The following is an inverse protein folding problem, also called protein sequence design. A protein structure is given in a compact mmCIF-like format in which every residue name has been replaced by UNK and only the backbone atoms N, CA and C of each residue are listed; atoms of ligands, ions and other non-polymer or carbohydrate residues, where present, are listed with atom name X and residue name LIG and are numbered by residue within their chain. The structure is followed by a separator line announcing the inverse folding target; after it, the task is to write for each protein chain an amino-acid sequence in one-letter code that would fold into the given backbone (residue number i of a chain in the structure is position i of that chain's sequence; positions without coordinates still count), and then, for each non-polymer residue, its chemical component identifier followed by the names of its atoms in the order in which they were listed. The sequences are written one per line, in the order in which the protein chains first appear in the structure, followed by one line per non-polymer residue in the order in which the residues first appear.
data_IF_339924600906
#
_entry.id   IF_339924600906
#
_cell.length_a   1.000
_cell.length_b   1.000
_cell.length_c   1.000
_cell.angle_alpha   90.00
_cell.angle_beta   90.00
_cell.angle_gamma   90.00
#
_symmetry.space_group_name_H-M   'P 1'
#
loop_
_entity.id
_entity.type
_entity.pdbx_description
1 polymer ?
#
# COMPACT_ATOMS: atom_id res chain seq x y z
N UNK A 1 57.42 32.70 44.06
CA UNK A 1 58.32 31.41 43.19
C UNK A 1 57.46 30.19 43.13
N UNK A 2 57.57 30.01 41.84
CA UNK A 2 56.53 28.97 41.29
C UNK A 2 55.49 28.13 42.29
N UNK A 3 54.09 28.04 41.73
CA UNK A 3 53.53 27.44 40.64
C UNK A 3 53.57 26.21 39.97
N UNK A 4 52.87 25.21 40.73
CA UNK A 4 52.32 23.78 39.46
C UNK A 4 50.94 23.63 39.91
N UNK A 5 50.17 23.54 38.94
CA UNK A 5 48.99 22.45 38.49
C UNK A 5 48.84 21.73 38.07
N UNK A 6 48.28 20.72 38.35
CA UNK A 6 48.39 19.26 37.36
C UNK A 6 46.35 18.96 37.54
N UNK A 7 45.97 20.11 36.63
CA UNK A 7 45.49 18.68 34.91
C UNK A 7 44.86 17.42 35.68
N UNK A 8 43.12 17.35 35.44
CA UNK A 8 42.28 17.30 34.47
C UNK A 8 42.70 16.65 33.46
N UNK A 9 42.20 15.50 33.15
CA UNK A 9 41.94 14.41 32.23
C UNK A 9 41.17 14.04 32.04
N UNK A 10 40.35 14.78 30.89
CA UNK A 10 38.84 14.29 30.24
C UNK A 10 39.19 13.40 29.29
N UNK A 11 38.74 12.20 29.68
CA UNK A 11 38.43 11.05 28.73
C UNK A 11 37.24 11.44 27.76
N UNK A 12 37.75 11.17 26.64
CA UNK A 12 36.98 11.39 25.42
C UNK A 12 37.07 10.72 24.60
N UNK A 13 35.50 10.52 23.84
CA UNK A 13 35.18 9.05 23.04
C UNK A 13 34.29 8.13 23.76
N UNK A 14 33.46 7.45 23.32
CA UNK A 14 32.86 7.74 22.00
C UNK A 14 31.33 7.77 21.76
N UNK A 15 31.05 9.13 21.42
CA UNK A 15 29.61 8.90 20.88
C UNK A 15 29.41 8.15 19.69
N UNK A 16 29.08 6.48 19.60
CA UNK A 16 28.49 5.59 18.41
C UNK A 16 27.16 5.87 18.17
N UNK A 17 26.19 6.74 16.94
CA UNK A 17 25.20 6.71 16.13
C UNK A 17 24.51 5.93 16.70
N UNK A 18 23.22 6.37 17.49
CA UNK A 18 21.80 6.45 17.41
C UNK A 18 21.17 7.09 16.55
N UNK A 19 21.81 6.34 15.01
CA UNK A 19 21.27 7.58 14.20
C UNK A 19 20.02 6.48 13.01
N UNK A 20 19.85 5.20 13.08
CA UNK A 20 19.47 4.49 11.38
C UNK A 20 18.34 3.47 12.34
N UNK A 21 17.88 3.66 13.29
CA UNK A 21 16.12 2.97 13.58
C UNK A 21 15.36 3.93 13.13
N UNK A 22 15.33 5.47 13.23
CA UNK A 22 14.08 6.22 12.55
C UNK A 22 13.91 6.50 10.77
N UNK A 23 14.90 6.26 10.06
CA UNK A 23 14.84 6.12 8.58
C UNK A 23 14.14 4.60 8.43
N UNK A 24 13.90 3.62 8.88
CA UNK A 24 13.64 1.89 8.69
C UNK A 24 12.26 2.06 8.96
N UNK A 25 11.39 2.80 9.10
CA UNK A 25 9.87 3.28 9.07
C UNK A 25 9.40 3.84 8.40
N UNK A 26 10.05 4.79 7.36
CA UNK A 26 9.63 4.66 6.13
C UNK A 26 9.17 3.65 5.36
N UNK A 27 9.92 2.78 5.44
CA UNK A 27 9.30 1.51 4.15
C UNK A 27 7.77 0.74 4.63
N UNK A 28 7.04 1.06 5.99
CA UNK A 28 5.78 0.90 6.15
C UNK A 28 4.87 1.97 5.71
N UNK A 29 5.12 3.04 5.34
CA UNK A 29 4.17 4.65 5.23
C UNK A 29 3.80 4.17 3.73
N UNK A 30 4.96 3.40 2.35
CA UNK A 30 4.37 3.13 1.17
C UNK A 30 2.87 2.30 1.15
N UNK A 31 3.06 1.32 2.17
CA UNK A 31 1.93 0.82 2.58
C UNK A 31 0.64 1.04 3.39
N UNK A 32 0.83 2.59 4.25
CA UNK A 32 -0.25 3.06 4.74
C UNK A 32 -1.51 3.54 3.60
N UNK A 33 -1.75 3.57 2.57
CA UNK A 33 -2.37 3.99 1.47
C UNK A 33 -3.08 3.47 1.16
N UNK A 34 -2.79 1.52 1.14
CA UNK A 34 -3.30 0.44 -0.21
C UNK A 34 -3.94 0.00 0.71
N UNK A 35 -4.38 -0.61 2.38
CA UNK A 35 -4.86 -2.16 3.01
C UNK A 35 -6.57 -1.84 3.39
N UNK A 36 -7.02 -0.79 3.50
CA UNK A 36 -8.33 -0.66 4.19
C UNK A 36 -9.73 -1.64 3.59
N UNK A 37 -9.63 -2.13 1.73
CA UNK A 37 -10.29 -2.45 1.25
C UNK A 37 -10.38 -4.16 0.91
N UNK A 38 -8.97 -4.27 0.97
CA UNK A 38 -8.58 -5.97 0.77
C UNK A 38 -9.34 -6.91 2.20
N UNK A 39 -9.31 -6.34 3.16
CA UNK A 39 -10.25 -7.00 4.18
C UNK A 39 -11.69 -7.23 3.98
N UNK A 40 -12.21 -6.15 3.21
CA UNK A 40 -13.55 -5.78 2.95
C UNK A 40 -13.88 -6.68 1.68
N UNK A 41 -13.17 -6.41 0.55
CA UNK A 41 -13.26 -7.32 -0.84
C UNK A 41 -13.18 -8.65 -0.40
N UNK A 42 -12.27 -9.70 0.23
CA UNK A 42 -12.20 -10.68 0.52
C UNK A 42 -13.53 -11.65 1.91
N UNK A 43 -13.88 -11.07 3.03
CA UNK A 43 -15.18 -11.30 3.58
C UNK A 43 -16.02 -11.40 3.33
N UNK A 44 -16.57 -10.09 1.46
CA UNK A 44 -17.29 -10.49 0.73
C UNK A 44 -17.04 -11.59 -0.19
N UNK A 45 -15.92 -11.72 -0.42
CA UNK A 45 -15.77 -13.28 -1.28
C UNK A 45 -15.72 -15.24 -0.21
N UNK A 46 -16.61 -14.31 1.30
CA UNK A 46 -16.94 -15.91 1.69
C UNK A 46 -15.20 -16.54 2.30
N UNK A 47 -13.89 -15.70 2.18
CA UNK A 47 -12.93 -16.42 2.21
C UNK A 47 -12.37 -16.63 3.92
N UNK A 48 -11.93 -17.73 4.07
CA UNK A 48 -11.55 -17.87 5.73
C UNK A 48 -10.33 -17.08 5.64
N UNK A 49 -9.97 -16.33 6.48
CA UNK A 49 -9.03 -15.95 7.47
C UNK A 49 -7.60 -16.46 7.24
N UNK A 50 -7.59 -17.84 6.33
CA UNK A 50 -6.10 -18.00 6.32
C UNK A 50 -6.09 -17.30 4.49
N UNK A 51 -7.10 -17.92 4.01
CA UNK A 51 -6.99 -17.11 2.90
C UNK A 51 -6.89 -15.23 2.67
N UNK A 52 -7.48 -14.84 3.69
CA UNK A 52 -7.62 -13.51 3.71
C UNK A 52 -5.94 -12.90 3.94
N UNK A 53 -5.17 -13.45 4.64
CA UNK A 53 -4.16 -13.76 5.73
C UNK A 53 -3.03 -13.33 4.31
N UNK A 54 -3.07 -14.63 3.26
CA UNK A 54 -2.26 -14.82 2.14
C UNK A 54 -2.92 -13.74 1.29
N UNK A 55 -3.73 -13.22 1.36
CA UNK A 55 -4.17 -12.09 0.21
C UNK A 55 -3.57 -10.55 0.62
N UNK A 56 -3.17 -10.29 1.72
CA UNK A 56 -3.11 -9.28 2.82
C UNK A 56 -1.70 -9.39 2.44
N UNK A 57 -0.61 -10.69 2.54
CA UNK A 57 0.51 -10.88 2.44
C UNK A 57 1.16 -10.20 1.46
N UNK A 58 0.44 -10.46 0.32
CA UNK A 58 1.35 -10.28 -1.15
C UNK A 58 1.19 -8.67 -1.39
N UNK A 59 0.39 -7.91 -0.51
CA UNK A 59 0.89 -6.17 -0.98
C UNK A 59 2.12 -6.06 0.43
N UNK A 60 2.34 -6.93 0.96
CA UNK A 60 3.96 -6.40 1.27
C UNK A 60 4.61 -5.93 0.15
N UNK A 61 5.76 -5.16 0.52
CA UNK A 61 6.98 -4.74 -0.53
C UNK A 61 8.32 -5.69 -0.59
N UNK A 62 8.71 -6.59 -0.04
CA UNK A 62 8.89 -7.89 0.11
C UNK A 62 8.24 -9.21 0.27
N UNK A 63 6.92 -8.98 -0.28
CA UNK A 63 6.15 -10.51 -0.69
C UNK A 63 6.54 -11.15 -1.89
N UNK A 64 7.15 -12.40 -1.35
CA UNK A 64 6.92 -13.45 -2.57
C UNK A 64 6.10 -14.25 -2.96
N UNK A 65 5.28 -14.42 -4.12
CA UNK A 65 4.81 -15.63 -4.01
C UNK A 65 5.22 -16.57 -4.42
N UNK A 66 5.33 -17.94 -3.68
CA UNK A 66 5.66 -19.24 -3.79
C UNK A 66 4.87 -19.80 -4.49
N UNK A 67 4.65 -21.17 -4.95
CA UNK A 67 4.30 -22.22 -5.58
C UNK A 67 3.39 -22.67 -4.11
N UNK A 68 4.22 -23.07 -3.15
CA UNK A 68 3.44 -23.58 -2.24
C UNK A 68 2.43 -22.36 -1.26
N UNK A 69 2.52 -20.84 -1.60
CA UNK A 69 1.69 -19.76 -0.60
C UNK A 69 0.11 -19.98 -2.06
N UNK A 70 0.55 -20.29 -3.36
CA UNK A 70 -0.24 -20.84 -4.11
C UNK A 70 -1.27 -21.84 -4.02
N UNK A 71 -0.75 -22.93 -3.94
CA UNK A 71 -1.42 -23.91 -3.50
C UNK A 71 -1.98 -24.22 -3.07
N UNK A 72 -1.56 -23.45 -1.10
CA UNK A 72 -2.12 -23.05 -0.04
C UNK A 72 -3.43 -22.23 -0.07
N UNK A 73 -3.23 -20.94 -1.32
CA UNK A 73 -4.27 -20.19 -1.51
C UNK A 73 -5.81 -20.86 -2.13
N UNK A 74 -5.33 -21.94 -3.12
CA UNK A 74 -6.03 -22.79 -3.59
C UNK A 74 -6.69 -23.86 -3.01
N UNK A 75 -5.85 -24.47 -2.06
CA UNK A 75 -6.46 -25.60 -1.08
C UNK A 75 -7.88 -25.74 0.01
N UNK A 76 -8.51 -26.00 -0.93
CA UNK A 76 -9.82 -26.25 0.04
C UNK A 76 -11.07 -25.33 -0.99
N UNK A 77 -10.61 -25.12 -2.38
CA UNK A 77 -11.65 -24.82 -3.46
C UNK A 77 -12.06 -26.43 -3.78
N UNK A 78 -13.30 -26.49 -3.99
CA UNK A 78 -13.44 -28.03 -4.52
C UNK A 78 -13.17 -28.19 -5.63
N UNK A 79 -13.51 -27.23 -6.57
CA UNK A 79 -12.66 -26.90 -7.65
C UNK A 79 -12.56 -25.68 -8.61
N UNK A 80 -11.02 -25.37 -8.84
CA UNK A 80 -11.02 -23.96 -9.73
C UNK A 80 -11.92 -23.40 -10.67
N UNK A 81 -12.37 -24.99 -11.48
CA UNK A 81 -13.00 -24.75 -12.69
C UNK A 81 -14.69 -24.21 -12.03
N UNK A 82 -15.14 -24.98 -11.18
CA UNK A 82 -16.07 -24.83 -10.29
C UNK A 82 -17.21 -23.27 -10.50
N UNK A 83 -17.97 -23.22 -11.36
CA UNK A 83 -18.34 -21.48 -11.64
C UNK A 83 -18.79 -20.60 -10.24
N UNK A 84 -19.19 -21.38 -9.26
CA UNK A 84 -19.22 -20.69 -7.61
C UNK A 84 -17.67 -20.49 -7.85
N UNK A 85 -16.66 -20.60 -7.38
CA UNK A 85 -15.57 -20.41 -7.61
C UNK A 85 -15.18 -19.30 -7.98
N UNK A 86 -14.97 -19.48 -9.94
CA UNK A 86 -14.59 -18.78 -10.45
C UNK A 86 -15.63 -17.10 -10.48
N UNK A 87 -16.96 -17.31 -10.39
CA UNK A 87 -17.85 -15.89 -9.70
C UNK A 87 -16.83 -15.06 -8.48
N UNK A 88 -16.66 -15.81 -7.85
CA UNK A 88 -16.18 -15.71 -6.19
C UNK A 88 -14.45 -14.97 -6.64
N UNK A 89 -13.80 -15.39 -7.10
CA UNK A 89 -12.36 -15.07 -7.22
C UNK A 89 -12.30 -13.95 -8.28
N UNK A 90 -13.39 -13.95 -10.03
CA UNK A 90 -13.85 -12.40 -10.46
C UNK A 90 -14.34 -11.56 -9.73
N UNK A 91 -15.10 -11.31 -8.41
CA UNK A 91 -15.44 -10.38 -7.81
C UNK A 91 -14.84 -9.98 -7.02
N UNK A 92 -13.19 -10.69 -6.38
CA UNK A 92 -12.29 -10.24 -5.77
C UNK A 92 -11.41 -9.62 -6.21
N UNK A 93 -10.95 -10.60 -7.43
CA UNK A 93 -9.59 -9.39 -8.39
C UNK A 93 -10.63 -8.33 -9.31
N UNK A 94 -11.32 -8.08 -9.40
CA UNK A 94 -12.48 -6.98 -9.85
C UNK A 94 -12.26 -5.94 -8.91
N UNK A 95 -12.84 -6.36 -7.56
CA UNK A 95 -12.45 -5.38 -6.65
C UNK A 95 -11.27 -5.00 -5.87
N UNK A 96 -10.33 -5.80 -5.95
CA UNK A 96 -8.95 -5.52 -5.40
C UNK A 96 -8.04 -4.81 -6.78
N UNK A 97 -8.16 -4.91 -8.03
CA UNK A 97 -8.12 -4.54 -8.94
C UNK A 97 -8.33 -2.58 -9.06
N UNK A 98 -9.44 -2.68 -9.12
CA UNK A 98 -10.49 -1.14 -8.59
C UNK A 98 -9.81 -0.67 -7.51
N UNK A 99 -9.40 -1.21 -6.26
CA UNK A 99 -8.61 -0.65 -5.16
C UNK A 99 -7.43 -0.22 -5.33
N UNK A 100 -6.48 -0.96 -6.10
CA UNK A 100 -4.52 -1.03 -6.76
C UNK A 100 -5.39 0.42 -7.92
N UNK A 101 -6.08 0.33 -8.60
CA UNK A 101 -6.40 1.65 -9.14
C UNK A 101 -6.29 2.76 -8.76
N UNK A 102 -7.45 2.68 -7.36
CA UNK A 102 -7.32 4.14 -7.14
C UNK A 102 -6.00 4.90 -6.26
N UNK A 103 -6.05 3.50 -5.66
CA UNK A 103 -4.57 3.88 -4.71
C UNK A 103 -3.27 4.25 -5.93
N UNK A 104 -3.18 3.63 -7.24
CA UNK A 104 -2.21 3.93 -8.58
C UNK A 104 -2.65 5.60 -8.62
N UNK A 105 -3.48 6.02 -8.99
CA UNK A 105 -4.46 7.48 -9.18
C UNK A 105 -3.90 8.63 -8.29
N UNK A 106 -3.92 7.90 -6.87
CA UNK A 106 -3.59 8.66 -6.05
C UNK A 106 -2.06 9.12 -5.49
N UNK A 107 -1.37 7.90 -5.69
CA UNK A 107 0.10 8.52 -6.10
C UNK A 107 0.41 9.38 -7.31
N UNK A 108 0.26 9.14 -8.43
CA UNK A 108 0.02 9.58 -9.23
C UNK A 108 0.01 10.98 -9.43
N UNK A 109 -1.28 11.62 -8.39
CA UNK A 109 -1.74 12.85 -8.53
C UNK A 109 -0.70 13.79 -7.04
N UNK A 110 -0.53 12.86 -6.07
CA UNK A 110 0.67 13.42 -5.48
C UNK A 110 1.95 13.84 -6.28
N UNK A 111 2.56 12.65 -7.13
CA UNK A 111 3.77 12.93 -7.69
C UNK A 111 3.47 13.95 -8.89
N UNK A 112 2.42 14.72 -9.39
CA UNK A 112 1.98 15.46 -10.15
C UNK A 112 2.31 17.26 -9.64
N UNK A 113 1.26 16.81 -8.21
CA UNK A 113 1.08 17.89 -7.68
C UNK A 113 2.43 18.47 -7.20
N UNK A 114 3.26 17.41 -6.88
CA UNK A 114 4.46 18.07 -6.24
C UNK A 114 6.00 18.29 -7.32
N UNK A 115 5.74 17.76 -8.66
CA UNK A 115 5.97 18.60 -10.15
C UNK A 115 5.83 19.78 -10.37
N UNK A 116 4.73 20.04 -10.72
CA UNK A 116 3.70 20.75 -11.00
C UNK A 116 3.52 22.14 -9.93
N UNK A 117 3.83 21.85 -8.57
CA UNK A 117 3.64 22.53 -7.12
C UNK A 117 2.49 23.16 -6.65
N UNK A 118 1.92 22.70 -7.68
CA UNK A 118 0.10 22.88 -6.88
C UNK A 118 -0.57 21.59 -7.12
N UNK A 119 -1.87 21.49 -6.37
CA UNK A 119 -2.71 20.44 -6.21
C UNK A 119 -3.41 20.33 -7.73
N UNK A 120 -2.88 18.97 -7.96
CA UNK A 120 -3.29 18.55 -9.52
C UNK A 120 -3.98 16.85 -8.95
N UNK A 121 -4.87 16.84 -9.69
CA UNK A 121 -5.68 15.12 -9.41
C UNK A 121 -5.10 14.79 -10.93
N UNK A 122 -4.53 13.75 -11.17
CA UNK A 122 -4.55 12.52 -12.23
C UNK A 122 -6.11 11.98 -12.27
N UNK A 123 -6.29 12.11 -14.18
CA UNK A 123 -7.20 11.80 -14.73
C UNK A 123 -7.87 10.74 -14.77
N UNK A 124 -7.07 9.96 -14.06
CA UNK A 124 -7.33 7.92 -13.81
C UNK A 124 -8.40 8.24 -12.33
N UNK A 125 -8.09 8.79 -11.41
CA UNK A 125 -8.91 9.23 -10.26
C UNK A 125 -10.33 9.53 -10.09
N UNK A 126 -10.63 9.97 -10.88
CA UNK A 126 -12.06 10.10 -10.93
C UNK A 126 -12.61 9.19 -11.16
N UNK A 127 -12.55 8.21 -12.60
CA UNK A 127 -13.00 7.07 -12.77
C UNK A 127 -12.91 6.01 -11.97
N UNK A 128 -11.89 5.74 -11.58
CA UNK A 128 -11.31 4.22 -10.21
C UNK A 128 -12.34 5.08 -8.80
N UNK A 129 -12.88 5.84 -8.93
CA UNK A 129 -13.05 6.61 -7.55
C UNK A 129 -15.04 6.32 -7.74
N UNK A 130 -14.98 7.00 -8.92
CA UNK A 130 -16.91 6.40 -9.26
C UNK A 130 -16.52 4.48 -9.13
N UNK A 131 -15.33 3.86 -10.10
CA UNK A 131 -15.89 2.70 -10.12
C UNK A 131 -16.06 1.76 -8.43
N UNK A 132 -15.79 2.74 -7.71
CA UNK A 132 -15.39 2.34 -6.19
C UNK A 132 -16.37 2.18 -6.10
N UNK A 133 -17.03 4.03 -5.76
CA UNK A 133 -18.60 3.49 -5.49
C UNK A 133 -19.70 2.76 -6.11
N UNK A 134 -19.80 2.55 -7.36
CA UNK A 134 -20.67 1.89 -7.77
C UNK A 134 -20.36 0.32 -7.20
N UNK A 135 -19.12 -0.01 -6.60
CA UNK A 135 -19.16 -1.23 -6.32
C UNK A 135 -19.90 -1.36 -4.73
N UNK A 136 -18.96 -0.48 -4.03
CA UNK A 136 -19.63 -0.38 -2.78
C UNK A 136 -21.55 -0.47 -2.70
N UNK A 137 -22.08 0.41 -3.83
CA UNK A 137 -23.56 0.32 -4.04
C UNK A 137 -24.02 -1.13 -4.47
N UNK A 138 -23.33 -1.42 -5.30
CA UNK A 138 -23.72 -3.65 -6.10
C UNK A 138 -23.44 -4.19 -4.61
N UNK A 139 -22.95 -4.28 -3.85
CA UNK A 139 -22.77 -4.94 -2.31
C UNK A 139 -23.26 -4.47 -0.99
N UNK A 140 -24.17 -3.26 -1.54
CA UNK A 140 -24.95 -2.60 -0.55
C UNK A 140 -24.28 -2.43 0.66
N UNK A 141 -22.90 -1.76 0.51
CA UNK A 141 -22.10 -1.44 1.55
C UNK A 141 -22.08 0.29 1.33
N UNK A 142 -21.85 0.88 3.07
CA UNK A 142 -22.15 2.23 2.70
C UNK A 142 -20.38 3.49 2.36
N UNK A 143 -21.03 3.88 1.88
CA UNK A 143 -20.17 4.72 0.32
C UNK A 143 -19.10 5.75 1.67
N UNK A 144 -19.54 6.10 3.07
CA UNK A 144 -19.25 6.94 4.21
C UNK A 144 -17.36 7.32 4.08
N UNK A 145 -17.09 5.90 3.97
CA UNK A 145 -15.41 5.83 4.35
C UNK A 145 -14.95 6.18 3.09
N UNK A 146 -15.03 5.54 1.61
CA UNK A 146 -14.37 5.64 0.59
C UNK A 146 -15.20 7.39 0.22
N UNK A 147 -15.90 8.04 0.70
CA UNK A 147 -16.33 9.61 0.57
C UNK A 147 -15.35 10.71 1.43
N UNK A 148 -15.15 10.10 2.97
CA UNK A 148 -14.40 10.44 3.97
C UNK A 148 -12.71 10.31 2.99
N UNK A 149 -12.32 9.32 2.69
CA UNK A 149 -10.95 9.68 2.26
C UNK A 149 -11.00 9.94 0.98
N UNK A 150 -11.97 10.84 -0.50
CA UNK A 150 -11.69 10.98 -1.43
C UNK A 150 -11.37 12.52 -0.69
N UNK A 151 -12.29 12.98 0.40
CA UNK A 151 -12.15 14.21 0.99
C UNK A 151 -11.17 14.36 1.74
N UNK A 152 -10.64 13.77 2.26
CA UNK A 152 -9.02 13.15 2.97
C UNK A 152 -7.84 13.66 2.08
N UNK A 153 -8.16 13.26 0.65
CA UNK A 153 -7.02 12.56 -0.29
C UNK A 153 -6.72 14.58 -1.24
N UNK A 154 -8.41 15.33 -1.39
CA UNK A 154 -8.23 16.10 -1.97
C UNK A 154 -7.68 17.30 -1.00
N UNK A 155 -7.59 17.28 0.28
CA UNK A 155 -7.42 18.33 1.19
C UNK A 155 -6.17 18.01 1.75
N UNK A 156 -5.13 17.07 1.70
CA UNK A 156 -4.05 16.67 1.31
C UNK A 156 -3.07 17.10 0.42
N UNK A 157 -3.71 17.48 -0.92
CA UNK A 157 -2.61 17.45 -2.37
C UNK A 157 -2.15 18.97 -1.94
N UNK A 158 -2.56 19.86 -1.38
CA UNK A 158 -2.26 21.45 -1.35
C UNK A 158 -1.27 21.26 -0.37
N UNK A 159 -1.21 20.68 0.74
CA UNK A 159 -0.26 20.27 1.30
C UNK A 159 0.86 19.51 0.90
N UNK A 160 0.79 18.65 0.27
CA UNK A 160 1.67 17.66 -0.64
C UNK A 160 2.44 18.84 -1.90
N UNK A 161 1.97 19.61 -2.35
CA UNK A 161 2.14 20.33 -3.51
C UNK A 161 3.11 21.34 -2.98
N UNK A 162 3.11 21.65 -1.39
CA UNK A 162 3.97 22.52 -0.69
C UNK A 162 4.81 21.65 -0.11
N UNK A 163 5.22 20.85 -0.09
CA UNK A 163 6.28 19.71 0.81
C UNK A 163 5.83 19.67 2.15
N UNK A 164 4.21 20.26 2.57
CA UNK A 164 4.56 19.55 3.93
C UNK A 164 3.91 18.44 4.24
N UNK A 165 4.25 18.14 5.56
CA UNK A 165 3.26 16.77 6.35
C UNK A 165 2.12 17.00 6.41
N UNK A 166 1.67 15.65 5.60
CA UNK A 166 0.39 15.45 5.79
C UNK A 166 0.41 13.96 6.94
N UNK A 167 -0.71 13.74 7.48
CA UNK A 167 -1.41 12.38 8.48
C UNK A 167 -1.40 11.36 7.82
N UNK A 168 -1.04 10.38 8.19
CA UNK A 168 -1.15 9.09 7.43
C UNK A 168 -1.23 8.36 8.64
N UNK A 169 -2.45 7.33 9.12
CA UNK A 169 -2.02 6.02 9.75
C UNK A 169 -1.38 6.72 11.21
N UNK A 170 -1.57 7.79 11.56
CA UNK A 170 -1.20 8.45 12.77
C UNK A 170 0.20 8.84 12.77
N UNK A 171 0.88 8.78 11.37
CA UNK A 171 1.83 9.43 11.79
C UNK A 171 1.81 10.55 10.79
N UNK A 172 2.83 11.55 10.85
CA UNK A 172 3.20 12.65 9.86
C UNK A 172 4.41 12.62 8.69
N UNK A 173 3.66 12.82 7.97
CA UNK A 173 4.45 12.08 6.20
C UNK A 173 5.04 13.44 5.20
N UNK A 174 5.84 13.69 5.43
CA UNK A 174 6.29 14.61 4.04
C UNK A 174 6.55 13.73 2.69
N UNK A 175 5.82 13.85 1.83
CA UNK A 175 5.37 13.29 0.49
C UNK A 175 6.17 13.66 -0.43
N UNK A 176 7.62 13.08 -1.07
CA UNK A 176 8.68 13.37 -1.74
C UNK A 176 8.03 12.63 -3.33
N UNK A 177 8.80 13.11 -4.09
CA UNK A 177 8.92 12.06 -5.41
C UNK A 177 9.48 10.57 -5.16
N UNK A 178 10.27 10.47 -4.04
CA UNK A 178 11.42 9.32 -4.08
C UNK A 178 10.48 8.21 -3.29
N UNK A 179 9.42 9.02 -2.23
CA UNK A 179 8.48 8.03 -1.13
C UNK A 179 7.34 7.85 -2.73
N UNK A 180 6.93 8.61 -3.41
CA UNK A 180 5.65 8.38 -4.24
C UNK A 180 6.36 7.31 -5.41
N UNK A 181 7.45 7.26 -5.80
CA UNK A 181 7.67 6.39 -7.12
C UNK A 181 8.14 5.06 -6.19
N UNK A 182 8.82 4.81 -5.03
CA UNK A 182 8.62 3.88 -4.45
C UNK A 182 7.24 2.84 -4.25
N UNK A 183 6.52 3.73 -3.66
CA UNK A 183 4.65 3.69 -3.71
C UNK A 183 4.09 2.77 -5.36
N UNK A 184 4.67 3.75 -5.88
CA UNK A 184 4.48 3.07 -7.46
C UNK A 184 4.81 1.81 -7.72
N UNK A 185 6.18 1.48 -7.57
CA UNK A 185 6.47 0.17 -7.70
C UNK A 185 5.92 -0.60 -6.59
N UNK A 186 5.82 -0.44 -5.44
CA UNK A 186 4.99 -1.52 -4.29
C UNK A 186 3.77 -1.89 -4.84
N UNK A 187 2.56 -0.82 -5.59
CA UNK A 187 1.53 -0.95 -6.01
C UNK A 187 1.59 -1.95 -7.14
N UNK A 188 2.47 -2.23 -8.06
CA UNK A 188 2.47 -2.65 -9.77
C UNK A 188 3.35 -4.02 -9.07
N UNK A 189 4.03 -4.20 -8.06
CA UNK A 189 4.64 -5.39 -7.98
C UNK A 189 3.47 -5.99 -7.17
N UNK A 190 2.48 -5.99 -6.35
CA UNK A 190 1.33 -6.51 -5.43
C UNK A 190 0.50 -6.81 -6.46
N UNK A 191 0.05 -5.61 -7.28
CA UNK A 191 -0.83 -6.11 -8.38
C UNK A 191 -0.20 -7.55 -9.09
N UNK A 192 0.56 -7.55 -9.87
CA UNK A 192 1.30 -8.53 -10.74
C UNK A 192 1.72 -9.46 -9.64
N UNK A 193 1.33 -9.32 -8.59
CA UNK A 193 1.39 -10.80 -7.67
C UNK A 193 0.18 -11.38 -7.01
N UNK A 194 -0.81 -10.66 -6.97
CA UNK A 194 -2.23 -10.81 -6.60
C UNK A 194 -3.00 -11.66 -8.20
N UNK A 195 -2.61 -10.63 -9.16
CA UNK A 195 -3.01 -11.36 -10.37
C UNK A 195 -2.42 -13.16 -10.93
N UNK A 196 -1.56 -13.30 -10.60
CA UNK A 196 -0.55 -14.74 -10.36
C UNK A 196 -1.43 -15.17 -9.29
N UNK A 197 -1.76 -14.86 -7.99
CA UNK A 197 -2.24 -15.27 -6.83
C UNK A 197 -3.48 -16.31 -7.56
N UNK A 198 -4.75 -14.94 -7.93
CA UNK A 198 -5.98 -15.59 -8.32
C UNK A 198 -5.89 -16.23 -9.82
N UNK A 199 -4.96 -16.97 -10.56
CA UNK A 199 -4.75 -17.74 -11.83
C UNK A 199 -4.81 -18.74 -10.92
N UNK A 200 -5.77 -19.86 -11.27
CA UNK A 200 -5.73 -21.34 -10.70
C UNK A 200 -4.50 -22.09 -11.11
N UNK A 201 -4.19 -21.72 -12.58
CA UNK A 201 -2.87 -22.39 -12.58
C UNK A 201 -1.65 -21.61 -11.85
N UNK A 202 -0.74 -22.37 -11.97
CA UNK A 202 0.39 -21.82 -11.24
C UNK A 202 1.17 -21.47 -12.18
N UNK A 203 1.87 -19.84 -12.39
CA UNK A 203 2.75 -19.83 -13.43
C UNK A 203 3.92 -18.69 -12.50
N UNK A 204 5.53 -19.37 -13.17
CA UNK A 204 6.37 -18.99 -12.14
C UNK A 204 6.61 -17.34 -12.36
N UNK A 205 7.45 -16.49 -11.71
CA UNK A 205 7.86 -15.57 -11.77
C UNK A 205 8.62 -15.55 -12.74
N UNK A 206 8.17 -14.55 -14.29
CA UNK A 206 9.77 -14.24 -14.82
C UNK A 206 10.79 -13.74 -13.96
N UNK A 207 11.81 -14.70 -14.87
CA UNK A 207 13.19 -14.41 -13.99
C UNK A 207 13.81 -12.43 -15.11
N UNK A 208 13.63 -11.70 -13.95
CA UNK A 208 14.10 -10.48 -14.43
C UNK A 208 15.40 -10.74 -14.81
#
# INVERSE_FOLDING_TARGET
MLKTRTAAGASTRTRVHMGFSKVLNGACLTVALCFAAAPLAANAAGMDERRQGVVTSMFQENAVLTEEIHRDFWAGFEDPNNPSTQASMDRLSAALKNSIQLERAVALSYKASIKQRKPVVDASYDTAFQNRLELLRARKLPPDTALAKDKAFRESLPKVAKGQSIESNGSRVVMNTFLVDKSLQVIEASYARLERLFNPVWTPPKAN
#
